data_IF_218994648167
#
_entry.id   IF_218994648167
#
_cell.length_a   1.000
_cell.length_b   1.000
_cell.length_c   1.000
_cell.angle_alpha   90.00
_cell.angle_beta   90.00
_cell.angle_gamma   90.00
#
_symmetry.space_group_name_H-M   'P 1'
#
loop_
_entity.id
_entity.type
_entity.pdbx_description
1 polymer ?
#
# COMPACT_ATOMS: atom_id res chain seq x y z
N UNK A 1 20.32 -8.81 31.48
CA UNK A 1 20.97 -7.96 30.50
C UNK A 1 20.27 -8.70 29.55
N UNK A 2 19.41 -8.27 28.45
CA UNK A 2 19.63 -8.78 26.97
C UNK A 2 20.77 -8.98 26.29
N UNK A 3 20.60 -10.24 25.76
CA UNK A 3 21.50 -10.64 24.42
C UNK A 3 21.39 -9.75 23.12
N UNK A 4 22.57 -8.97 22.98
CA UNK A 4 22.75 -8.23 21.57
C UNK A 4 21.72 -8.79 20.55
N UNK A 5 22.02 -9.94 20.12
CA UNK A 5 21.04 -10.39 18.74
C UNK A 5 19.79 -10.84 18.98
N UNK A 6 18.97 -10.69 20.05
CA UNK A 6 17.74 -10.61 21.06
C UNK A 6 17.65 -9.03 20.35
N UNK A 7 17.63 -8.17 20.84
CA UNK A 7 17.47 -6.59 20.78
C UNK A 7 17.48 -6.50 18.85
N UNK A 8 18.46 -6.97 18.31
CA UNK A 8 18.30 -7.09 16.67
C UNK A 8 17.39 -7.77 15.78
N UNK A 9 16.49 -8.92 16.79
CA UNK A 9 15.84 -9.58 16.49
C UNK A 9 14.28 -9.05 16.65
N UNK A 10 14.49 -8.76 18.19
CA UNK A 10 13.41 -8.03 18.01
C UNK A 10 12.82 -6.33 18.05
N UNK A 11 14.05 -5.77 17.66
CA UNK A 11 14.19 -4.25 16.60
C UNK A 11 12.83 -4.35 15.32
N UNK A 12 11.88 -3.94 15.63
CA UNK A 12 10.64 -3.94 14.73
C UNK A 12 10.70 -2.59 14.26
N UNK A 13 9.96 -1.85 13.82
CA UNK A 13 9.58 -0.38 13.04
C UNK A 13 8.02 -0.77 13.73
N UNK A 14 7.71 -0.21 14.53
CA UNK A 14 6.10 0.26 15.40
C UNK A 14 5.54 1.13 14.82
N UNK A 15 4.06 1.58 14.31
CA UNK A 15 3.47 2.71 13.63
C UNK A 15 2.39 3.10 14.49
N UNK A 16 1.51 2.43 15.86
CA UNK A 16 0.88 2.24 16.86
C UNK A 16 1.03 2.37 17.86
N UNK A 17 1.27 3.56 18.76
CA UNK A 17 1.80 3.75 20.06
C UNK A 17 0.41 3.89 21.18
N UNK A 18 0.49 3.55 22.14
CA UNK A 18 0.41 3.80 22.79
C UNK A 18 0.01 5.48 23.27
N UNK A 19 -0.38 5.99 24.48
CA UNK A 19 -0.65 7.00 24.78
C UNK A 19 0.57 7.68 25.71
N UNK A 20 1.25 6.60 25.99
CA UNK A 20 2.22 6.81 27.15
C UNK A 20 3.34 7.67 26.57
N UNK A 21 3.82 8.81 27.39
CA UNK A 21 4.66 9.59 26.72
C UNK A 21 6.48 8.85 27.10
N UNK A 22 6.90 9.29 25.96
CA UNK A 22 8.20 9.35 26.44
C UNK A 22 9.04 9.80 27.22
N UNK A 23 9.74 9.88 28.22
CA UNK A 23 10.45 11.03 29.07
C UNK A 23 11.58 11.54 28.18
N UNK A 24 11.75 12.89 28.34
CA UNK A 24 12.93 13.33 27.48
C UNK A 24 14.12 12.80 28.32
N UNK A 25 14.74 12.23 29.77
CA UNK A 25 15.90 11.68 29.89
C UNK A 25 15.98 10.06 29.34
N UNK A 26 15.08 9.29 29.69
CA UNK A 26 15.10 8.50 28.17
C UNK A 26 15.58 8.98 26.90
N UNK A 27 14.90 9.81 26.16
CA UNK A 27 15.52 10.07 25.02
C UNK A 27 17.10 10.37 25.33
N UNK A 28 17.62 10.88 26.03
CA UNK A 28 18.70 11.17 26.57
C UNK A 28 19.86 10.43 26.25
N UNK A 29 19.15 8.81 27.21
CA UNK A 29 20.02 7.73 26.90
C UNK A 29 20.21 6.86 26.43
N UNK A 30 18.68 6.84 25.10
CA UNK A 30 18.87 6.83 23.93
C UNK A 30 20.00 7.56 23.10
N UNK A 31 19.70 8.88 23.02
CA UNK A 31 20.83 9.41 22.11
C UNK A 31 22.39 9.67 22.55
N UNK A 32 22.98 9.12 23.59
CA UNK A 32 23.93 8.49 24.43
C UNK A 32 24.41 7.17 23.79
N UNK A 33 23.68 6.49 24.10
CA UNK A 33 24.13 5.32 23.31
C UNK A 33 23.97 5.43 21.62
N UNK A 34 23.53 6.18 20.80
CA UNK A 34 23.86 6.50 19.83
C UNK A 34 24.86 7.36 19.29
N UNK A 35 25.16 7.91 20.00
CA UNK A 35 26.54 8.80 19.84
C UNK A 35 28.30 8.23 19.45
N UNK A 36 27.68 6.73 20.45
CA UNK A 36 28.78 5.99 19.41
C UNK A 36 29.16 5.46 18.48
N UNK A 37 28.06 6.00 18.00
CA UNK A 37 27.97 5.24 15.97
C UNK A 37 29.37 5.79 15.70
N UNK A 38 29.87 5.57 14.65
CA UNK A 38 31.56 5.95 14.01
C UNK A 38 30.60 6.79 13.17
N UNK A 39 31.85 8.16 13.29
CA UNK A 39 31.79 9.04 12.45
C UNK A 39 32.87 9.53 11.97
N UNK A 40 32.49 10.14 10.17
CA UNK A 40 33.89 10.50 9.54
C UNK A 40 34.85 11.02 10.53
N UNK A 41 36.02 11.08 10.39
CA UNK A 41 36.71 11.40 11.23
C UNK A 41 36.81 11.85 12.91
N UNK A 42 35.90 11.20 13.32
CA UNK A 42 34.94 11.49 14.79
C UNK A 42 34.84 13.34 14.89
N UNK A 43 34.40 13.29 13.37
CA UNK A 43 33.45 15.20 13.30
C UNK A 43 32.10 15.19 14.17
N UNK A 44 31.48 14.19 14.80
CA UNK A 44 30.02 14.41 15.40
C UNK A 44 28.94 15.49 14.99
N UNK A 45 29.68 15.69 13.59
CA UNK A 45 28.22 16.77 12.99
C UNK A 45 26.51 16.22 13.48
N UNK A 46 26.05 15.25 13.72
CA UNK A 46 24.74 14.59 13.93
C UNK A 46 24.18 15.22 14.97
N UNK A 47 23.01 16.34 14.56
CA UNK A 47 22.39 17.07 15.69
C UNK A 47 21.08 16.71 15.96
N UNK A 48 20.44 16.75 16.90
CA UNK A 48 19.04 16.26 17.34
C UNK A 48 17.78 17.28 17.88
N UNK A 49 17.32 17.46 17.32
CA UNK A 49 15.40 18.21 17.70
C UNK A 49 14.56 17.51 18.32
N UNK A 50 13.97 16.99 20.18
CA UNK A 50 13.02 16.46 20.18
C UNK A 50 11.61 17.74 19.96
N UNK A 51 10.69 16.64 19.53
CA UNK A 51 9.68 17.39 19.73
C UNK A 51 8.81 16.65 20.50
N UNK A 52 7.76 17.36 21.62
CA UNK A 52 6.63 16.09 22.13
C UNK A 52 5.32 16.69 22.04
N UNK A 53 4.95 18.04 21.92
CA UNK A 53 4.30 19.14 22.00
C UNK A 53 3.13 18.96 20.40
N UNK A 54 1.68 19.05 21.11
CA UNK A 54 0.99 19.00 19.79
C UNK A 54 1.21 19.76 18.89
N UNK A 55 1.59 21.28 19.21
CA UNK A 55 1.30 22.61 18.26
C UNK A 55 2.32 22.40 17.71
N UNK A 56 3.61 22.02 17.90
CA UNK A 56 4.92 21.75 16.20
C UNK A 56 4.05 20.24 15.88
N UNK A 57 3.92 19.61 16.54
CA UNK A 57 3.82 18.43 15.20
C UNK A 57 2.67 18.51 14.31
N UNK A 58 1.58 19.45 15.07
CA UNK A 58 0.29 19.79 14.07
C UNK A 58 0.78 21.04 12.77
N UNK A 59 1.55 21.67 13.09
CA UNK A 59 1.76 22.89 12.24
C UNK A 59 3.15 21.73 11.20
N UNK A 60 4.05 20.75 11.80
CA UNK A 60 4.47 19.85 11.01
C UNK A 60 4.03 19.46 9.96
N UNK A 61 2.64 18.87 9.91
CA UNK A 61 1.69 18.35 9.36
C UNK A 61 0.77 18.94 8.62
N UNK A 62 0.33 20.34 8.57
CA UNK A 62 -0.02 21.08 7.77
C UNK A 62 0.70 21.66 6.90
N UNK A 63 1.71 22.82 7.76
CA UNK A 63 2.08 23.50 6.92
C UNK A 63 3.52 22.87 5.94
N UNK A 64 4.32 21.70 6.81
CA UNK A 64 5.23 21.35 6.02
C UNK A 64 4.82 19.95 5.11
N UNK A 65 3.54 19.73 5.03
CA UNK A 65 3.07 18.33 4.98
C UNK A 65 3.94 17.19 5.43
N UNK A 66 4.20 16.87 6.55
CA UNK A 66 4.83 15.99 7.22
C UNK A 66 3.68 14.70 7.21
N UNK A 67 4.11 13.42 7.40
CA UNK A 67 3.43 12.57 7.88
C UNK A 67 2.36 12.46 9.04
N UNK A 68 1.14 11.99 9.06
CA UNK A 68 0.12 12.07 9.93
C UNK A 68 0.75 11.16 11.31
N UNK A 69 1.63 10.18 10.66
CA UNK A 69 1.60 9.29 12.46
C UNK A 69 2.56 10.12 13.55
N UNK A 70 2.96 11.39 12.56
CA UNK A 70 3.85 12.02 13.52
C UNK A 70 3.09 12.69 14.73
N UNK A 71 1.37 13.24 14.28
CA UNK A 71 0.21 13.10 15.15
C UNK A 71 0.17 12.44 16.51
N UNK A 72 -0.18 10.75 16.26
CA UNK A 72 0.16 9.98 17.11
C UNK A 72 0.94 9.19 17.96
N UNK A 73 2.72 10.02 17.49
CA UNK A 73 4.17 9.44 18.01
C UNK A 73 4.09 10.42 19.69
N UNK A 74 4.13 9.96 20.52
CA UNK A 74 4.36 10.69 21.72
C UNK A 74 5.96 11.67 21.74
N UNK A 75 6.56 10.91 21.05
CA UNK A 75 7.73 11.85 20.92
C UNK A 75 7.83 11.78 19.37
N UNK A 76 8.78 13.08 18.92
CA UNK A 76 9.38 13.21 17.83
C UNK A 76 10.62 13.23 17.71
N UNK A 77 11.66 12.36 17.42
CA UNK A 77 13.21 13.20 17.32
C UNK A 77 13.30 13.35 15.56
N UNK A 78 13.82 14.69 15.99
CA UNK A 78 14.43 15.43 14.32
C UNK A 78 15.62 15.21 14.10
N UNK A 79 16.74 14.26 13.22
CA UNK A 79 17.74 14.13 13.03
C UNK A 79 18.25 15.02 11.74
N UNK A 80 19.26 15.62 11.91
CA UNK A 80 19.63 16.84 10.79
C UNK A 80 21.68 16.44 11.27
N UNK A 81 22.05 16.73 10.20
CA UNK A 81 23.72 16.60 9.96
C UNK A 81 24.36 17.99 8.86
N UNK A 82 25.26 18.47 9.85
CA UNK A 82 25.99 19.36 9.15
C UNK A 82 27.10 19.35 8.15
N UNK A 83 27.08 18.35 7.12
CA UNK A 83 27.85 17.50 6.09
C UNK A 83 28.25 18.27 5.08
N UNK A 84 29.37 18.08 4.60
CA UNK A 84 30.02 18.97 3.89
C UNK A 84 29.16 18.66 2.42
N UNK A 85 28.54 17.58 2.03
CA UNK A 85 27.71 17.23 1.24
C UNK A 85 26.80 16.03 1.36
N UNK A 86 25.32 15.94 0.47
CA UNK A 86 24.32 15.32 1.00
C UNK A 86 24.70 13.33 1.61
N UNK A 87 25.99 13.14 1.05
CA UNK A 87 26.04 11.52 0.59
C UNK A 87 26.71 11.36 2.01
N UNK A 88 27.43 12.57 2.79
CA UNK A 88 28.11 12.27 4.08
C UNK A 88 27.32 12.25 4.78
N UNK A 89 26.24 13.51 4.72
CA UNK A 89 25.03 13.57 5.52
C UNK A 89 23.94 11.92 5.14
N UNK A 90 23.99 11.48 4.34
CA UNK A 90 23.13 10.22 4.49
C UNK A 90 24.14 9.10 5.37
N UNK A 91 25.09 8.84 5.00
CA UNK A 91 26.33 7.78 5.69
C UNK A 91 26.36 8.56 7.36
N UNK A 92 26.71 9.33 7.74
CA UNK A 92 26.92 9.95 9.02
C UNK A 92 25.18 9.70 9.94
N UNK A 93 24.38 10.10 9.52
CA UNK A 93 23.34 9.82 9.74
C UNK A 93 22.61 8.96 9.85
N UNK A 94 22.51 7.44 8.74
CA UNK A 94 22.12 6.70 8.98
C UNK A 94 22.80 5.34 10.01
N UNK A 95 24.02 5.71 10.23
CA UNK A 95 24.92 5.26 11.07
C UNK A 95 24.30 4.98 12.53
N UNK A 96 24.56 6.43 12.80
CA UNK A 96 23.54 7.19 14.03
C UNK A 96 21.73 6.71 14.42
N UNK A 97 21.62 6.46 13.72
CA UNK A 97 19.82 6.08 13.37
C UNK A 97 20.00 4.44 13.79
N UNK A 98 20.88 3.74 13.11
CA UNK A 98 21.45 2.31 13.35
C UNK A 98 21.22 1.83 14.93
N UNK A 99 22.08 2.34 15.71
CA UNK A 99 22.24 2.65 17.02
C UNK A 99 21.04 2.98 17.52
N UNK A 100 21.05 4.20 17.34
CA UNK A 100 19.01 4.73 18.40
C UNK A 100 18.23 3.59 18.09
N UNK A 101 18.11 3.05 17.02
CA UNK A 101 16.82 1.77 17.11
C UNK A 101 16.90 1.33 17.88
N UNK A 102 18.36 0.77 17.97
CA UNK A 102 19.05 -0.31 18.72
C UNK A 102 18.29 0.13 19.94
N UNK A 103 19.18 0.88 20.75
CA UNK A 103 19.09 1.44 22.15
C UNK A 103 17.99 1.78 22.53
N UNK A 104 16.65 2.09 21.18
CA UNK A 104 15.15 2.29 21.59
C UNK A 104 14.57 0.98 22.05
N UNK A 105 15.16 0.13 21.59
CA UNK A 105 14.37 -0.99 21.42
C UNK A 105 14.97 -1.58 22.77
N UNK A 106 16.24 -1.69 23.48
CA UNK A 106 16.68 -2.19 24.73
C UNK A 106 16.10 -1.21 25.58
N UNK A 107 15.64 -0.10 25.55
CA UNK A 107 15.53 0.77 27.11
C UNK A 107 13.50 0.37 26.56
N UNK A 108 12.80 -0.86 25.79
CA UNK A 108 11.90 -0.61 25.53
C UNK A 108 10.88 -0.02 25.04
N UNK A 109 11.65 0.99 23.88
CA UNK A 109 10.81 2.00 23.32
C UNK A 109 10.99 1.83 21.89
N UNK A 110 10.11 2.03 21.08
CA UNK A 110 10.16 1.59 19.94
C UNK A 110 10.31 2.85 18.59
N UNK A 111 11.30 2.95 17.51
CA UNK A 111 11.56 3.76 17.16
C UNK A 111 11.23 3.52 15.29
N UNK A 112 10.39 4.41 14.99
CA UNK A 112 10.16 4.61 13.58
C UNK A 112 10.52 5.83 12.66
N UNK A 113 12.00 5.27 11.70
CA UNK A 113 12.59 6.17 11.11
C UNK A 113 11.38 6.37 9.51
N UNK A 114 11.49 8.06 9.65
CA UNK A 114 10.59 8.44 8.73
C UNK A 114 11.38 9.60 7.90
N UNK A 115 11.40 9.16 6.12
CA UNK A 115 11.72 10.11 5.18
C UNK A 115 10.66 11.25 4.52
N UNK A 116 9.00 10.40 5.10
CA UNK A 116 8.14 11.14 4.54
C UNK A 116 7.66 12.74 5.80
N UNK A 117 8.84 13.11 5.77
CA UNK A 117 8.36 14.23 7.14
C UNK A 117 8.18 15.45 6.07
N UNK A 118 8.06 15.97 4.47
CA UNK A 118 7.87 16.97 4.06
C UNK A 118 8.28 17.99 3.62
N UNK A 119 8.70 19.19 3.38
CA UNK A 119 8.86 20.29 2.33
C UNK A 119 10.27 20.30 3.78
N UNK A 120 11.41 20.09 2.93
CA UNK A 120 12.87 20.98 3.43
C UNK A 120 12.85 22.41 3.98
N UNK A 121 12.27 23.14 3.59
CA UNK A 121 12.57 24.26 3.31
C UNK A 121 11.43 25.06 4.84
N UNK A 122 9.91 24.57 4.57
CA UNK A 122 9.09 24.57 5.55
C UNK A 122 9.59 24.09 7.23
N UNK A 123 10.05 22.67 6.97
CA UNK A 123 10.74 22.14 8.18
C UNK A 123 11.53 22.83 8.59
N UNK A 124 12.97 23.42 8.12
CA UNK A 124 13.82 24.23 8.81
C UNK A 124 13.36 25.61 9.04
N UNK A 125 11.84 26.27 8.67
CA UNK A 125 11.46 26.97 8.92
C UNK A 125 10.96 27.04 10.40
N UNK A 126 10.08 25.57 10.62
CA UNK A 126 9.30 25.47 11.76
C UNK A 126 9.91 25.52 12.82
N UNK A 127 11.42 24.90 12.94
CA UNK A 127 11.74 24.17 13.55
C UNK A 127 13.18 24.96 14.14
N UNK A 128 13.70 26.18 13.22
CA UNK A 128 14.69 26.75 13.33
C UNK A 128 15.73 26.28 12.99
N UNK A 129 16.38 25.73 11.95
CA UNK A 129 16.60 24.37 11.72
C UNK A 129 17.75 25.60 10.74
N UNK A 130 19.34 25.61 10.98
CA UNK A 130 20.07 26.51 9.92
C UNK A 130 19.94 25.83 8.56
N UNK A 131 20.21 26.52 7.56
CA UNK A 131 20.39 26.31 6.17
C UNK A 131 21.15 24.99 5.86
N UNK A 132 22.35 25.35 6.42
CA UNK A 132 23.64 24.60 5.91
C UNK A 132 23.42 23.05 6.37
N UNK A 133 22.61 22.74 7.64
CA UNK A 133 22.20 21.39 8.04
C UNK A 133 21.06 20.69 7.01
N UNK A 134 21.66 19.08 6.85
CA UNK A 134 20.70 18.33 6.26
C UNK A 134 19.68 17.98 7.22
N UNK A 135 18.61 17.83 6.76
CA UNK A 135 17.49 16.86 7.59
C UNK A 135 17.62 15.71 7.05
N UNK A 136 18.42 14.69 7.58
CA UNK A 136 18.57 12.97 7.32
C UNK A 136 16.87 12.09 7.54
N UNK A 137 16.20 12.51 8.64
CA UNK A 137 15.24 11.83 9.18
C UNK A 137 14.43 12.48 9.86
N UNK A 138 12.99 12.16 10.02
CA UNK A 138 12.30 11.85 11.35
C UNK A 138 11.92 10.52 11.85
N UNK A 139 11.90 10.42 13.38
CA UNK A 139 12.20 9.33 14.39
C UNK A 139 11.09 9.54 14.90
N UNK A 140 9.76 8.91 14.75
CA UNK A 140 8.80 9.08 16.13
C UNK A 140 9.37 7.68 17.00
N UNK A 141 8.56 8.13 18.49
CA UNK A 141 9.35 7.17 19.53
C UNK A 141 8.06 6.98 20.17
N UNK A 142 7.86 5.84 20.73
CA UNK A 142 6.53 5.79 21.72
C UNK A 142 6.63 3.98 22.46
N UNK A 143 5.86 4.29 22.79
CA UNK A 143 5.45 2.52 23.75
C UNK A 143 4.53 1.53 22.32
N UNK A 144 4.64 0.71 22.17
CA UNK A 144 3.66 -0.15 21.31
C UNK A 144 2.19 -0.47 21.91
N UNK A 145 1.40 -0.19 21.37
CA UNK A 145 -0.38 -0.56 21.47
C UNK A 145 -0.57 -2.11 21.28
N UNK A 146 -1.51 -2.42 21.58
CA UNK A 146 -1.84 -3.74 21.20
C UNK A 146 -2.13 -4.21 19.92
N UNK A 147 -2.22 -3.39 18.85
CA UNK A 147 -1.69 -3.30 17.89
C UNK A 147 -0.86 -3.11 16.80
N UNK A 148 0.61 -2.94 17.78
CA UNK A 148 1.92 -3.35 17.55
C UNK A 148 2.11 -4.82 17.92
N UNK A 149 1.93 -5.21 18.76
CA UNK A 149 1.79 -6.48 19.30
C UNK A 149 1.59 -7.75 18.37
N UNK A 150 0.33 -7.51 17.35
CA UNK A 150 -0.22 -8.30 17.03
C UNK A 150 0.33 -8.51 15.20
N UNK A 151 1.17 -7.81 15.52
CA UNK A 151 2.19 -7.45 14.23
C UNK A 151 2.95 -8.91 13.55
N UNK A 152 2.67 -9.52 12.41
CA UNK A 152 3.55 -10.61 12.28
C UNK A 152 5.22 -10.41 11.69
N UNK A 153 6.30 -11.49 12.34
CA UNK A 153 7.38 -11.16 12.29
C UNK A 153 7.92 -10.69 10.62
N UNK A 154 9.01 -9.88 10.60
CA UNK A 154 9.30 -9.65 9.41
C UNK A 154 10.57 -10.49 8.73
N UNK A 155 9.84 -10.73 7.42
CA UNK A 155 10.90 -12.08 7.23
C UNK A 155 11.55 -11.02 6.49
N UNK A 156 13.49 -11.50 6.52
CA UNK A 156 14.47 -10.95 5.54
C UNK A 156 14.84 -11.82 4.80
N UNK A 157 15.29 -11.15 3.18
CA UNK A 157 15.44 -11.86 2.13
C UNK A 157 17.19 -12.88 2.42
N UNK A 158 16.87 -14.06 1.92
CA UNK A 158 18.51 -14.82 2.60
C UNK A 158 19.59 -14.35 1.76
N UNK A 159 20.56 -14.49 2.77
CA UNK A 159 21.84 -13.87 2.48
C UNK A 159 22.69 -14.16 0.90
N UNK A 160 22.34 -15.54 0.52
CA UNK A 160 22.56 -15.74 -0.80
C UNK A 160 21.91 -14.82 -2.04
N UNK A 161 21.05 -14.30 -1.88
CA UNK A 161 20.13 -13.22 -2.66
C UNK A 161 20.78 -11.94 -2.51
N UNK A 162 21.48 -11.24 -1.26
CA UNK A 162 21.84 -10.05 -1.11
C UNK A 162 23.80 -10.08 -1.27
N UNK A 163 24.09 -10.85 -0.79
CA UNK A 163 25.52 -11.16 -1.26
C UNK A 163 26.02 -11.99 -2.88
N UNK A 164 26.73 -10.61 -3.31
CA UNK A 164 27.35 -10.78 -4.69
C UNK A 164 28.58 -10.85 -3.81
N UNK A 165 29.65 -11.97 -4.77
CA UNK A 165 30.86 -12.42 -4.77
C UNK A 165 31.80 -11.95 -5.96
N UNK A 166 32.75 -11.20 -5.89
CA UNK A 166 33.47 -11.21 -7.04
C UNK A 166 32.72 -9.47 -7.99
N UNK A 167 31.67 -10.15 -8.60
CA UNK A 167 30.68 -8.72 -9.33
C UNK A 167 29.53 -9.02 -8.82
N UNK A 168 28.73 -8.12 -9.71
CA UNK A 168 27.10 -7.92 -8.98
C UNK A 168 26.55 -8.56 -10.23
N UNK A 169 25.78 -9.94 -9.46
CA UNK A 169 24.85 -11.39 -10.58
C UNK A 169 23.94 -10.70 -10.85
N UNK A 170 23.49 -9.80 -11.72
CA UNK A 170 22.02 -9.38 -12.69
C UNK A 170 20.82 -10.63 -12.90
N UNK A 171 21.59 -11.51 -12.77
CA UNK A 171 20.17 -12.72 -12.57
C UNK A 171 19.19 -12.98 -11.50
N UNK A 172 20.08 -11.94 -10.06
CA UNK A 172 19.66 -12.63 -9.17
C UNK A 172 18.13 -11.23 -8.88
N UNK A 173 17.27 -11.02 -10.09
CA UNK A 173 16.34 -10.41 -10.14
C UNK A 173 15.18 -10.92 -9.26
N UNK A 174 15.06 -11.04 -7.72
CA UNK A 174 14.53 -11.16 -7.17
C UNK A 174 13.47 -9.94 -6.61
N UNK A 175 13.92 -8.54 -6.98
CA UNK A 175 13.59 -7.42 -6.67
C UNK A 175 12.23 -7.11 -8.12
N UNK A 176 11.23 -6.30 -7.65
CA UNK A 176 10.23 -5.96 -8.40
C UNK A 176 10.28 -5.41 -9.06
N UNK A 177 9.94 -5.73 -10.70
CA UNK A 177 10.23 -5.13 -12.01
C UNK A 177 10.36 -3.56 -11.92
N UNK A 178 9.43 -3.00 -11.41
CA UNK A 178 9.30 -1.79 -11.22
C UNK A 178 8.42 -1.09 -12.30
N UNK A 179 7.72 -1.69 -13.14
CA UNK A 179 7.20 -1.46 -14.58
C UNK A 179 5.94 -1.38 -14.02
N UNK A 180 4.82 -0.34 -15.11
CA UNK A 180 3.53 0.08 -14.95
C UNK A 180 2.51 -1.13 -15.62
N UNK A 181 3.35 -2.28 -16.43
CA UNK A 181 2.95 -3.27 -17.37
C UNK A 181 2.60 -4.70 -16.69
N UNK A 182 1.94 -5.22 -16.10
CA UNK A 182 1.51 -6.29 -15.18
C UNK A 182 2.28 -7.50 -16.31
N UNK A 183 2.63 -7.21 -17.45
CA UNK A 183 3.29 -8.78 -17.75
C UNK A 183 4.64 -8.45 -17.78
N UNK A 184 5.42 -7.19 -16.87
CA UNK A 184 6.73 -7.69 -16.73
C UNK A 184 7.16 -8.11 -15.42
N UNK A 185 6.27 -8.56 -14.50
CA UNK A 185 5.95 -8.83 -13.51
C UNK A 185 5.64 -10.72 -13.20
N UNK A 186 6.05 -11.50 -12.30
CA UNK A 186 5.74 -13.03 -12.41
C UNK A 186 4.98 -12.45 -10.88
N UNK A 187 3.71 -13.16 -10.83
CA UNK A 187 2.94 -13.33 -9.69
C UNK A 187 3.85 -13.72 -8.19
N UNK A 188 5.27 -14.31 -8.27
CA UNK A 188 5.46 -13.87 -6.94
C UNK A 188 6.24 -12.17 -6.73
N UNK A 189 6.65 -11.60 -7.77
CA UNK A 189 6.72 -10.42 -7.70
C UNK A 189 6.14 -9.59 -7.05
N UNK A 190 4.93 -9.80 -7.91
CA UNK A 190 3.32 -9.22 -7.33
C UNK A 190 3.17 -9.22 -6.05
N UNK A 191 3.64 -10.33 -5.36
CA UNK A 191 3.37 -11.18 -3.94
C UNK A 191 4.07 -10.49 -3.13
N UNK A 192 5.34 -10.25 -3.47
CA UNK A 192 6.37 -9.80 -2.77
C UNK A 192 5.75 -8.04 -2.67
N UNK A 193 5.50 -7.67 -3.92
CA UNK A 193 5.03 -6.12 -3.26
C UNK A 193 4.17 -5.80 -2.36
N UNK A 194 3.18 -6.69 -2.60
CA UNK A 194 2.14 -6.74 -1.82
C UNK A 194 1.76 -6.64 -0.36
N UNK A 195 3.38 -7.93 -0.24
CA UNK A 195 3.74 -7.85 1.22
C UNK A 195 4.10 -6.60 1.81
N UNK A 196 5.63 -6.27 1.03
CA UNK A 196 6.02 -4.59 1.46
C UNK A 196 4.70 -4.11 1.68
N UNK A 197 4.20 -3.69 0.89
CA UNK A 197 2.91 -2.67 0.92
C UNK A 197 1.56 -2.89 2.03
N UNK A 198 1.55 -3.96 2.81
CA UNK A 198 0.96 -4.38 3.95
C UNK A 198 1.64 -3.57 4.90
N UNK A 199 3.07 -3.85 4.76
CA UNK A 199 3.82 -3.88 5.79
C UNK A 199 4.05 -1.83 6.34
N UNK A 200 3.42 -1.46 5.19
CA UNK A 200 3.82 0.28 4.86
C UNK A 200 2.72 0.98 5.85
N UNK A 201 1.69 0.03 5.39
CA UNK A 201 0.34 0.83 6.36
C UNK A 201 0.05 0.23 8.13
N UNK A 202 -0.84 1.14 8.53
CA UNK A 202 -1.74 0.48 9.28
C UNK A 202 -2.63 -0.39 9.14
N UNK A 203 -2.73 -1.47 9.92
CA UNK A 203 -4.29 -2.69 9.61
C UNK A 203 -4.95 -1.59 9.89
N UNK A 204 -6.29 -2.26 8.54
CA UNK A 204 -7.46 -1.48 8.32
C UNK A 204 -7.81 -0.31 7.62
N UNK A 205 -6.45 0.25 7.12
CA UNK A 205 -6.52 1.29 6.11
C UNK A 205 -6.84 0.78 4.86
N UNK A 206 -7.85 1.54 4.15
CA UNK A 206 -8.15 1.08 2.73
C UNK A 206 -6.96 1.15 1.66
N UNK A 207 -6.68 0.18 1.13
CA UNK A 207 -5.93 0.04 -0.20
C UNK A 207 -6.23 0.04 -1.19
N UNK A 208 -7.27 -0.54 -1.49
CA UNK A 208 -8.13 -0.61 -3.13
C UNK A 208 -8.56 0.95 -3.13
N UNK A 209 -8.14 2.08 -3.93
CA UNK A 209 -8.95 3.39 -4.58
C UNK A 209 -9.94 3.03 -5.61
N UNK A 210 -11.27 3.05 -5.20
CA UNK A 210 -12.59 3.20 -5.63
C UNK A 210 -13.15 4.49 -6.02
N UNK A 211 -13.41 5.01 -6.87
CA UNK A 211 -14.45 6.35 -6.62
C UNK A 211 -15.84 5.60 -6.27
N UNK A 212 -16.48 6.67 -5.60
CA UNK A 212 -18.04 6.21 -5.01
C UNK A 212 -18.67 5.56 -6.19
N UNK A 213 -18.63 6.53 -7.42
CA UNK A 213 -19.31 6.13 -8.32
C UNK A 213 -18.73 4.40 -8.71
N UNK A 214 -17.56 3.92 -8.56
CA UNK A 214 -16.75 2.52 -8.45
C UNK A 214 -17.80 1.47 -7.51
N UNK A 215 -17.38 2.10 -6.90
CA UNK A 215 -18.47 1.58 -5.39
C UNK A 215 -19.90 1.13 -5.53
N UNK A 216 -20.48 2.16 -6.05
CA UNK A 216 -22.17 2.12 -6.68
C UNK A 216 -22.38 0.65 -7.35
N UNK A 217 -21.40 0.78 -8.43
CA UNK A 217 -21.13 -0.27 -9.61
C UNK A 217 -21.17 -1.96 -8.75
N UNK A 218 -19.86 -1.91 -8.07
CA UNK A 218 -20.01 -2.87 -7.30
C UNK A 218 -21.53 -3.49 -6.41
N UNK A 219 -21.81 -2.40 -5.82
CA UNK A 219 -22.75 -2.46 -4.72
C UNK A 219 -23.60 -3.15 -5.06
N UNK A 220 -23.88 -2.73 -6.47
CA UNK A 220 -25.47 -3.10 -7.75
C UNK A 220 -24.99 -4.43 -8.03
N UNK A 221 -23.78 -4.92 -8.55
CA UNK A 221 -23.33 -6.04 -8.43
C UNK A 221 -23.29 -6.99 -7.85
N UNK A 222 -23.12 -6.94 -6.21
CA UNK A 222 -23.02 -7.93 -5.30
C UNK A 222 -24.69 -7.95 -4.90
N UNK A 223 -25.24 -7.35 -4.72
CA UNK A 223 -26.90 -6.80 -3.78
C UNK A 223 -27.18 -8.32 -4.07
N UNK A 224 -27.76 -9.48 -5.22
CA UNK A 224 -28.31 -10.01 -5.56
C UNK A 224 -27.64 -11.40 -5.82
N UNK A 225 -26.34 -11.92 -5.08
CA UNK A 225 -25.55 -12.60 -5.16
C UNK A 225 -26.33 -13.95 -4.79
N UNK A 226 -25.76 -15.04 -4.62
CA UNK A 226 -26.25 -16.34 -4.36
C UNK A 226 -24.49 -16.71 -3.44
N UNK A 227 -24.67 -17.20 -2.48
CA UNK A 227 -24.04 -18.03 -1.26
C UNK A 227 -24.13 -19.54 -1.07
N UNK A 228 -22.74 -19.89 -1.43
CA UNK A 228 -21.96 -19.45 -0.43
C UNK A 228 -20.86 -18.69 -1.65
N UNK A 229 -20.02 -18.04 -1.23
CA UNK A 229 -19.65 -17.11 -2.15
C UNK A 229 -17.92 -16.93 -2.27
N UNK A 230 -16.93 -16.63 -3.08
CA UNK A 230 -15.68 -16.68 -3.32
C UNK A 230 -15.21 -14.92 -3.63
N UNK A 231 -14.37 -14.41 -2.84
CA UNK A 231 -13.93 -13.05 -3.37
C UNK A 231 -12.46 -13.34 -3.13
N UNK A 232 -12.27 -12.78 -4.90
CA UNK A 232 -10.62 -13.12 -5.37
C UNK A 232 -9.88 -11.92 -5.38
N UNK A 233 -8.66 -12.06 -4.40
CA UNK A 233 -7.47 -11.08 -4.57
C UNK A 233 -8.35 -9.93 -2.99
N UNK A 234 -9.14 -10.37 -2.46
CA UNK A 234 -9.42 -8.85 -1.68
C UNK A 234 -9.26 -7.78 -1.51
N UNK A 235 -7.69 -8.47 -0.54
CA UNK A 235 -6.75 -7.68 -0.55
C UNK A 235 -6.77 -6.58 0.91
N UNK A 236 -7.76 -5.89 0.69
CA UNK A 236 -8.06 -5.07 2.21
C UNK A 236 -9.80 -5.41 3.14
N UNK A 237 -10.31 -6.07 2.14
CA UNK A 237 -11.63 -6.36 2.61
C UNK A 237 -12.87 -5.43 1.60
N UNK A 238 -12.41 -4.00 1.33
CA UNK A 238 -12.87 -2.81 1.14
C UNK A 238 -14.24 -3.32 0.68
N UNK A 239 -14.59 -4.20 -0.24
CA UNK A 239 -15.68 -4.40 -0.49
C UNK A 239 -17.12 -5.94 0.29
N UNK A 240 -16.40 -6.60 1.32
CA UNK A 240 -16.63 -7.31 2.23
C UNK A 240 -18.48 -6.86 2.39
N UNK A 241 -18.57 -5.76 2.63
CA UNK A 241 -19.76 -5.42 3.51
C UNK A 241 -20.92 -5.25 2.63
N UNK A 242 -20.32 -5.54 1.22
CA UNK A 242 -21.43 -5.47 0.49
C UNK A 242 -21.83 -6.54 -0.22
N UNK A 243 -21.29 -7.43 0.18
CA UNK A 243 -21.90 -9.26 -0.33
C UNK A 243 -23.32 -9.34 1.01
N UNK A 244 -23.96 -9.71 0.67
CA UNK A 244 -25.35 -10.47 1.18
C UNK A 244 -24.86 -11.27 2.17
N UNK A 245 -25.53 -11.27 3.55
CA UNK A 245 -25.26 -12.27 4.46
C UNK A 245 -24.97 -13.80 3.82
N UNK A 246 -24.51 -14.75 4.36
CA UNK A 246 -23.80 -15.91 4.65
C UNK A 246 -22.19 -16.22 4.03
N UNK A 247 -22.28 -17.40 3.81
CA UNK A 247 -20.69 -18.05 3.81
C UNK A 247 -19.73 -17.69 2.47
N UNK A 248 -18.97 -16.75 3.12
CA UNK A 248 -17.81 -16.43 2.45
C UNK A 248 -16.43 -16.53 2.23
N UNK A 249 -15.79 -16.57 1.78
CA UNK A 249 -14.56 -16.73 1.89
C UNK A 249 -13.28 -15.87 0.51
N UNK A 250 -12.50 -14.96 1.56
CA UNK A 250 -11.39 -14.49 0.66
C UNK A 250 -10.21 -15.14 0.55
N UNK A 251 -10.20 -15.13 -1.01
CA UNK A 251 -8.59 -15.47 -1.14
C UNK A 251 -7.76 -14.57 -1.77
N UNK A 252 -6.64 -14.37 -1.00
CA UNK A 252 -5.35 -13.58 -1.16
C UNK A 252 -4.00 -14.32 -1.71
N UNK A 253 -2.97 -13.08 -2.00
CA UNK A 253 -1.85 -13.87 -3.22
C UNK A 253 -1.11 -14.31 -2.13
N UNK A 254 -1.16 -14.10 -0.81
CA UNK A 254 -0.18 -14.24 0.17
C UNK A 254 -0.69 -14.15 1.71
N UNK A 255 0.14 -15.02 2.39
CA UNK A 255 -0.28 -15.30 3.74
C UNK A 255 -0.44 -14.40 4.74
N UNK A 256 0.36 -13.04 4.59
CA UNK A 256 0.34 -11.38 4.83
C UNK A 256 -0.42 -10.58 4.48
N UNK A 257 -0.91 -10.69 3.40
CA UNK A 257 -2.02 -10.09 2.44
C UNK A 257 -3.33 -10.73 2.92
N UNK A 258 -3.39 -11.45 3.58
CA UNK A 258 -4.84 -12.69 3.60
C UNK A 258 -4.61 -11.95 5.28
N UNK A 259 -3.85 -11.95 6.01
CA UNK A 259 -3.72 -11.51 7.38
C UNK A 259 -4.10 -10.08 7.24
N UNK A 260 -3.59 -9.39 6.32
CA UNK A 260 -3.68 -7.71 6.65
C UNK A 260 -5.43 -7.38 6.02
N UNK A 261 -5.92 -8.62 5.72
CA UNK A 261 -7.34 -8.60 5.15
C UNK A 261 -8.23 -8.94 6.41
N UNK A 262 -7.81 -9.82 6.65
CA UNK A 262 -8.62 -10.87 7.92
C UNK A 262 -8.85 -9.36 9.15
N UNK A 263 -7.76 -8.47 9.40
CA UNK A 263 -7.25 -7.82 10.50
C UNK A 263 -8.51 -6.33 10.46
N UNK A 264 -8.90 -5.74 8.79
CA UNK A 264 -9.03 -4.44 7.67
C UNK A 264 -10.54 -5.20 8.41
N UNK A 265 -11.14 -6.15 8.03
CA UNK A 265 -12.78 -6.83 8.10
C UNK A 265 -13.17 -6.99 9.83
N UNK A 266 -12.16 -7.67 10.74
CA UNK A 266 -12.52 -7.41 11.76
C UNK A 266 -12.57 -6.31 12.61
N UNK A 267 -11.88 -5.61 12.01
CA UNK A 267 -11.99 -3.91 12.41
C UNK A 267 -13.09 -2.64 12.38
N UNK A 268 -13.64 -3.03 10.53
CA UNK A 268 -14.61 -2.56 9.82
C UNK A 268 -16.08 -3.05 9.74
N UNK A 269 -16.05 -4.51 9.66
CA UNK A 269 -17.24 -5.13 9.55
C UNK A 269 -17.67 -5.88 10.33
N UNK A 270 -19.25 -5.31 10.30
CA UNK A 270 -19.88 -6.06 11.02
C UNK A 270 -20.98 -7.13 10.66
N UNK A 271 -20.61 -7.82 9.57
CA UNK A 271 -21.25 -9.13 9.10
C UNK A 271 -21.50 -9.72 10.42
N UNK A 272 -22.50 -10.86 10.27
CA UNK A 272 -23.27 -12.02 11.38
C UNK A 272 -22.45 -12.91 11.03
N UNK A 273 -22.37 -13.48 9.77
CA UNK A 273 -21.87 -14.47 8.74
C UNK A 273 -20.37 -14.19 9.09
N UNK A 274 -19.29 -15.25 9.16
CA UNK A 274 -18.32 -15.53 9.66
C UNK A 274 -17.60 -15.71 8.16
N UNK A 275 -16.18 -14.48 7.63
CA UNK A 275 -15.20 -14.83 6.82
C UNK A 275 -14.46 -15.65 7.15
N UNK A 276 -14.56 -16.94 5.73
CA UNK A 276 -12.96 -17.54 5.70
C UNK A 276 -12.03 -17.19 5.25
N UNK A 277 -10.36 -17.41 4.96
CA UNK A 277 -9.34 -16.80 4.94
C UNK A 277 -8.85 -17.96 4.57
N UNK A 278 -8.07 -17.47 2.44
CA UNK A 278 -7.33 -18.76 2.03
C UNK A 278 -6.16 -18.32 1.29
N UNK A 279 -4.82 -18.49 1.05
CA UNK A 279 -3.83 -17.97 0.27
C UNK A 279 -4.21 -18.94 -1.34
N UNK A 280 -4.21 -18.15 -2.32
CA UNK A 280 -4.22 -18.35 -3.42
C UNK A 280 -2.67 -19.54 -4.27
N UNK A 281 -3.33 -20.56 -4.38
CA UNK A 281 -2.62 -21.39 -4.87
C UNK A 281 -2.37 -21.63 -6.43
N UNK A 282 -1.53 -21.27 -6.84
CA UNK A 282 -1.50 -21.71 -8.86
C UNK A 282 -1.47 -23.34 -8.93
N UNK A 283 -0.97 -24.19 -7.48
CA UNK A 283 -1.20 -25.39 -8.28
C UNK A 283 -2.68 -26.40 -7.99
N UNK A 284 -3.10 -25.79 -7.20
CA UNK A 284 -4.64 -26.74 -7.11
C UNK A 284 -5.15 -26.53 -7.91
N UNK A 285 -6.01 -27.68 -8.37
CA UNK A 285 -7.15 -27.89 -9.34
C UNK A 285 -8.63 -26.90 -8.83
N UNK A 286 -8.69 -26.44 -7.94
CA UNK A 286 -10.09 -25.46 -7.74
C UNK A 286 -9.25 -24.18 -6.41
N UNK A 287 -9.76 -23.64 -6.65
CA UNK A 287 -9.63 -21.83 -5.89
C UNK A 287 -9.89 -22.60 -4.18
N UNK A 288 -11.44 -23.12 -3.93
CA UNK A 288 -11.35 -23.39 -2.71
C UNK A 288 -11.76 -25.14 -2.85
N UNK A 289 -11.82 -26.03 -1.75
CA UNK A 289 -12.06 -27.38 -2.15
C UNK A 289 -13.47 -27.80 -2.44
N UNK A 290 -14.60 -27.12 -1.14
CA UNK A 290 -16.00 -27.00 -1.99
C UNK A 290 -16.11 -26.25 -2.84
N UNK A 291 -17.29 -27.00 -4.17
CA UNK A 291 -17.46 -25.67 -4.97
C UNK A 291 -18.52 -25.10 -4.35
N UNK A 292 -18.93 -23.94 -5.33
CA UNK A 292 -19.73 -22.18 -4.98
C UNK A 292 -20.59 -21.83 -5.51
N UNK A 293 -21.42 -21.09 -5.46
CA UNK A 293 -22.58 -20.60 -5.74
C UNK A 293 -21.74 -19.25 -6.87
N UNK A 294 -20.83 -18.75 -6.09
CA UNK A 294 -20.99 -17.49 -6.53
C UNK A 294 -19.11 -17.17 -6.65
N UNK A 295 -18.27 -16.77 -7.47
CA UNK A 295 -16.97 -16.22 -7.82
C UNK A 295 -17.02 -14.78 -8.04
N UNK A 296 -15.88 -13.88 -6.96
CA UNK A 296 -15.88 -12.66 -7.61
C UNK A 296 -14.59 -11.98 -7.77
N UNK A 297 -13.95 -11.26 -9.12
CA UNK A 297 -12.94 -10.68 -8.83
C UNK A 297 -12.85 -9.37 -9.17
N UNK A 298 -12.99 -7.81 -8.02
CA UNK A 298 -13.50 -6.84 -8.23
C UNK A 298 -12.27 -6.29 -8.00
N UNK A 299 -11.72 -4.88 -9.28
CA UNK A 299 -11.05 -4.21 -9.73
C UNK A 299 -8.83 -5.15 -9.42
N UNK A 300 -8.94 -6.21 -9.64
CA UNK A 300 -7.81 -6.63 -9.39
C UNK A 300 -7.17 -7.29 -11.11
N UNK A 301 -8.02 -7.88 -11.66
CA UNK A 301 -7.87 -8.28 -13.22
C UNK A 301 -6.27 -7.32 -13.85
N UNK A 302 -6.72 -6.51 -13.66
CA UNK A 302 -5.89 -4.96 -13.83
C UNK A 302 -4.13 -5.11 -13.44
N UNK A 303 -3.91 -6.05 -12.28
CA UNK A 303 -3.10 -5.84 -12.15
C UNK A 303 -2.35 -7.47 -12.49
N UNK A 304 -2.72 -8.46 -13.01
CA UNK A 304 -2.02 -9.69 -12.76
C UNK A 304 -1.62 -10.03 -14.24
N UNK A 305 -0.34 -10.45 -14.54
CA UNK A 305 0.02 -10.83 -15.57
C UNK A 305 -0.58 -11.47 -16.44
N UNK A 306 -0.77 -11.42 -18.06
CA UNK A 306 -1.68 -12.25 -19.22
C UNK A 306 -1.69 -13.42 -18.58
N UNK A 307 -0.35 -14.39 -18.46
CA UNK A 307 -0.40 -15.55 -18.25
C UNK A 307 -1.19 -16.08 -17.00
N UNK A 308 -0.92 -15.06 -16.10
CA UNK A 308 -1.73 -15.95 -14.84
C UNK A 308 -3.14 -16.10 -15.22
N UNK A 309 -4.04 -15.14 -16.07
CA UNK A 309 -5.43 -15.16 -16.00
C UNK A 309 -5.85 -15.87 -16.87
N UNK A 310 -6.01 -16.67 -17.72
CA UNK A 310 -6.23 -18.50 -18.34
C UNK A 310 -6.33 -19.41 -17.07
N UNK A 311 -4.97 -19.77 -16.51
CA UNK A 311 -5.21 -20.46 -15.33
C UNK A 311 -5.96 -20.07 -14.13
N UNK A 312 -6.23 -18.74 -14.09
CA UNK A 312 -7.05 -18.32 -12.87
C UNK A 312 -8.56 -18.57 -13.27
N UNK A 313 -8.81 -18.35 -14.66
CA UNK A 313 -10.60 -18.65 -15.09
C UNK A 313 -10.95 -20.00 -15.20
N UNK A 314 -9.48 -20.87 -15.67
CA UNK A 314 -9.79 -22.24 -15.40
C UNK A 314 -10.34 -22.91 -14.36
N UNK A 315 -9.68 -22.72 -13.31
CA UNK A 315 -10.05 -22.70 -11.76
C UNK A 315 -11.08 -22.64 -11.23
N UNK A 316 -11.30 -20.93 -11.58
CA UNK A 316 -12.93 -20.30 -11.42
C UNK A 316 -13.61 -20.94 -11.80
N UNK A 317 -13.32 -21.55 -13.05
CA UNK A 317 -14.69 -22.52 -13.97
C UNK A 317 -15.03 -23.80 -12.76
N UNK A 318 -13.49 -25.11 -12.42
CA UNK A 318 -13.47 -25.83 -12.01
C UNK A 318 -13.52 -25.86 -10.68
N UNK A 319 -14.30 -24.48 -10.10
CA UNK A 319 -14.68 -24.30 -8.72
C UNK A 319 -16.03 -23.88 -8.44
N UNK A 320 -16.84 -23.62 -9.49
CA UNK A 320 -18.32 -23.03 -9.69
C UNK A 320 -18.77 -24.08 -9.46
N UNK A 321 -20.52 -24.28 -8.74
CA UNK A 321 -21.33 -24.90 -9.51
C UNK A 321 -21.84 -25.15 -10.44
N UNK A 322 -22.60 -26.25 -11.04
CA UNK A 322 -23.39 -26.39 -12.27
C UNK A 322 -24.50 -24.96 -12.28
N UNK A 323 -24.27 -24.41 -13.08
CA UNK A 323 -25.35 -22.66 -13.45
C UNK A 323 -24.74 -21.89 -12.30
N UNK A 324 -23.29 -21.81 -11.39
CA UNK A 324 -22.57 -20.75 -10.68
C UNK A 324 -22.12 -19.48 -11.27
N UNK A 325 -22.21 -18.64 -10.21
CA UNK A 325 -21.86 -16.88 -11.32
C UNK A 325 -20.54 -16.65 -11.03
N UNK A 326 -19.57 -16.42 -12.19
CA UNK A 326 -18.26 -15.43 -12.12
C UNK A 326 -18.92 -14.20 -12.49
N UNK A 327 -18.67 -13.42 -11.65
CA UNK A 327 -18.80 -11.84 -11.40
C UNK A 327 -16.97 -11.22 -11.50
N UNK A 328 -17.01 -10.43 -12.52
CA UNK A 328 -15.69 -9.46 -12.56
C UNK A 328 -16.12 -7.94 -12.81
N UNK A 329 -15.55 -7.32 -11.80
CA UNK A 329 -15.97 -6.09 -12.13
C UNK A 329 -14.13 -5.42 -12.34
N UNK A 330 -14.56 -4.34 -13.34
CA UNK A 330 -12.64 -3.97 -13.98
C UNK A 330 -12.50 -2.72 -14.66
N UNK A 331 -11.47 -1.72 -14.75
CA UNK A 331 -11.51 -0.88 -15.39
C UNK A 331 -11.15 -0.87 -16.86
N UNK A 332 -11.82 -0.94 -18.17
CA UNK A 332 -11.77 -1.02 -19.15
C UNK A 332 -10.39 -0.01 -20.20
N UNK A 333 -9.31 -0.41 -20.72
CA UNK A 333 -8.84 0.29 -21.73
C UNK A 333 -10.13 0.88 -22.77
N UNK A 334 -9.30 2.34 -22.89
CA UNK A 334 -9.94 3.35 -23.64
C UNK A 334 -9.30 4.15 -24.47
N UNK A 335 -9.57 5.18 -25.10
CA UNK A 335 -8.15 5.72 -25.58
C UNK A 335 -7.79 6.52 -25.06
N UNK A 336 -8.48 7.42 -23.93
CA UNK A 336 -7.97 8.32 -22.67
C UNK A 336 -7.00 7.61 -22.16
N UNK A 337 -7.29 6.65 -21.41
CA UNK A 337 -5.91 6.16 -20.81
C UNK A 337 -4.99 5.41 -21.58
N UNK A 338 -4.85 5.40 -22.35
CA UNK A 338 -3.69 5.56 -23.42
C UNK A 338 -2.83 7.13 -23.47
N UNK A 339 -3.45 8.01 -23.62
CA UNK A 339 -2.98 9.46 -23.45
C UNK A 339 -2.49 9.89 -22.13
N UNK A 340 -3.37 9.31 -21.35
CA UNK A 340 -2.78 9.43 -19.58
C UNK A 340 -1.64 8.67 -19.32
N UNK A 341 -1.81 7.37 -19.74
CA UNK A 341 -0.31 6.67 -19.35
C UNK A 341 0.60 7.15 -20.13
N UNK A 342 0.67 7.46 -21.09
CA UNK A 342 1.71 8.32 -22.14
C UNK A 342 2.19 9.62 -21.34
N UNK A 343 1.09 10.45 -20.45
CA UNK A 343 1.52 11.49 -20.22
C UNK A 343 2.44 11.18 -18.63
N UNK A 344 2.07 10.51 -18.00
CA UNK A 344 2.76 9.65 -16.61
C UNK A 344 4.02 9.25 -17.05
N UNK A 345 4.44 8.71 -17.98
CA UNK A 345 5.29 7.97 -19.21
C UNK A 345 6.82 8.91 -19.09
N UNK A 346 6.00 10.27 -19.68
CA UNK A 346 6.59 11.21 -20.13
C UNK A 346 7.38 12.37 -18.52
N UNK A 347 5.95 12.45 -17.82
CA UNK A 347 6.30 12.88 -16.49
C UNK A 347 7.51 12.68 -15.57
N UNK A 348 7.14 10.69 -15.69
CA UNK A 348 7.86 10.06 -14.65
C UNK A 348 8.92 8.82 -14.84
N UNK A 349 9.15 8.82 -16.14
CA UNK A 349 9.36 7.43 -16.93
C UNK A 349 9.19 5.92 -16.85
N UNK A 350 10.02 5.31 -17.22
CA UNK A 350 9.69 3.78 -16.96
C UNK A 350 8.91 3.34 -15.80
N UNK A 351 9.73 3.76 -14.73
CA UNK A 351 10.40 3.49 -13.11
C UNK A 351 8.66 3.45 -12.49
N UNK A 352 8.31 3.13 -12.70
CA UNK A 352 6.94 2.98 -11.44
C UNK A 352 6.81 4.39 -10.54
N UNK A 353 7.99 3.94 -9.15
CA UNK A 353 8.22 4.16 -8.37
C UNK A 353 7.88 5.80 -8.15
N UNK A 354 8.46 6.67 -9.48
CA UNK A 354 8.30 7.93 -9.42
C UNK A 354 7.14 8.51 -9.19
N UNK A 355 5.99 7.57 -9.65
CA UNK A 355 4.79 7.93 -10.04
C UNK A 355 3.64 8.20 -8.23
N UNK A 356 4.60 7.47 -7.18
CA UNK A 356 4.25 6.99 -6.08
C UNK A 356 2.54 6.24 -5.92
N UNK A 357 1.75 5.88 -7.58
CA UNK A 357 0.93 5.02 -7.75
C UNK A 357 1.23 3.85 -7.04
N UNK A 358 2.81 3.58 -7.57
CA UNK A 358 3.26 2.66 -7.79
C UNK A 358 2.94 1.75 -5.90
N UNK A 359 3.42 2.61 -4.71
CA UNK A 359 2.87 2.63 -3.53
C UNK A 359 1.70 1.23 -3.26
N UNK A 360 0.56 1.87 -3.81
CA UNK A 360 -0.91 1.40 -3.71
C UNK A 360 -1.54 0.18 -4.51
N UNK A 361 -0.69 0.34 -5.92
CA UNK A 361 -1.63 -0.47 -6.91
C UNK A 361 -0.75 -1.48 -7.83
N UNK A 362 0.28 -1.42 -7.35
CA UNK A 362 1.55 -2.72 -8.39
C UNK A 362 1.82 -2.00 -9.90
N UNK A 363 1.55 -3.10 -10.41
CA UNK A 363 1.29 -3.01 -11.82
C UNK A 363 -0.08 -2.67 -12.09
N UNK A 364 -0.31 -1.95 -12.74
CA UNK A 364 -1.46 -1.64 -13.14
C UNK A 364 -1.85 -1.64 -15.21
N UNK A 365 -2.64 -2.28 -15.36
CA UNK A 365 -3.40 -2.15 -17.27
C UNK A 365 -4.52 -2.46 -17.29
N UNK A 366 -5.24 -1.54 -17.57
CA UNK A 366 -7.03 -1.85 -17.69
C UNK A 366 -7.10 -2.81 -18.75
N UNK A 367 -7.88 -3.86 -18.37
CA UNK A 367 -8.57 -4.54 -18.92
C UNK A 367 -8.36 -4.52 -20.73
N UNK A 368 -8.69 -5.20 -21.56
CA UNK A 368 -9.45 -5.17 -22.83
C UNK A 368 -10.32 -6.49 -22.81
N UNK A 369 -11.57 -5.78 -22.81
CA UNK A 369 -13.24 -6.66 -22.99
C UNK A 369 -12.60 -7.65 -23.61
N UNK A 370 -12.54 -7.39 -25.02
CA UNK A 370 -11.99 -8.48 -25.64
C UNK A 370 -11.07 -9.90 -25.61
N UNK A 371 -9.92 -9.67 -25.07
CA UNK A 371 -9.20 -10.24 -24.52
C UNK A 371 -9.96 -10.84 -23.56
N UNK A 372 -10.42 -10.74 -22.53
CA UNK A 372 -10.60 -11.10 -21.35
C UNK A 372 -12.16 -12.00 -21.76
N UNK A 373 -13.27 -11.96 -22.63
CA UNK A 373 -13.87 -12.35 -23.09
C UNK A 373 -13.54 -13.47 -23.63
N UNK A 374 -12.27 -13.87 -24.73
CA UNK A 374 -11.81 -14.54 -25.49
C UNK A 374 -11.16 -15.75 -24.22
N UNK A 375 -10.63 -15.31 -23.40
CA UNK A 375 -9.89 -16.33 -22.33
C UNK A 375 -10.70 -16.77 -21.31
N UNK A 376 -12.22 -15.66 -21.20
CA UNK A 376 -13.21 -16.66 -20.57
C UNK A 376 -13.95 -17.84 -21.20
N UNK A 377 -13.85 -17.54 -22.58
CA UNK A 377 -14.34 -18.46 -23.31
C UNK A 377 -13.14 -20.04 -23.78
N UNK A 378 -11.84 -19.59 -23.33
CA UNK A 378 -11.00 -20.30 -23.96
C UNK A 378 -11.06 -21.39 -22.11
N UNK A 379 -11.54 -21.06 -20.62
CA UNK A 379 -11.72 -21.18 -20.37
C UNK A 379 -12.83 -22.33 -19.63
N UNK A 380 -13.91 -21.77 -21.07
CA UNK A 380 -15.42 -22.49 -20.37
C UNK A 380 -16.77 -22.17 -20.39
N UNK A 381 -16.36 -20.79 -20.23
CA UNK A 381 -17.68 -19.79 -19.91
C UNK A 381 -17.73 -19.26 -21.26
N UNK A 382 -19.18 -19.94 -21.28
CA UNK A 382 -19.78 -19.49 -22.93
C UNK A 382 -21.11 -18.58 -22.98
N UNK A 383 -21.65 -18.91 -21.52
CA UNK A 383 -22.90 -17.52 -21.05
C UNK A 383 -21.89 -16.74 -20.59
N UNK A 384 -22.03 -15.31 -21.06
CA UNK A 384 -21.26 -14.24 -20.55
C UNK A 384 -21.83 -13.16 -20.89
N UNK A 385 -22.58 -12.30 -20.28
CA UNK A 385 -22.74 -10.98 -20.52
C UNK A 385 -21.88 -10.07 -19.81
N UNK A 386 -22.27 -8.70 -20.21
CA UNK A 386 -21.15 -7.34 -19.67
C UNK A 386 -21.94 -6.08 -20.09
N UNK A 387 -21.93 -5.12 -18.90
CA UNK A 387 -22.10 -4.06 -19.14
C UNK A 387 -20.99 -2.89 -18.70
N UNK A 388 -21.28 -1.77 -19.29
CA UNK A 388 -20.00 -0.89 -19.34
C UNK A 388 -20.83 0.51 -18.81
N UNK A 389 -20.01 1.20 -17.76
CA UNK A 389 -20.20 2.28 -17.03
C UNK A 389 -19.00 3.54 -17.28
N UNK A 390 -19.62 5.00 -17.09
CA UNK A 390 -18.86 6.05 -17.40
C UNK A 390 -18.81 5.96 -16.08
N UNK A 391 -17.50 5.67 -15.36
CA UNK A 391 -16.79 6.22 -14.21
C UNK A 391 -15.61 7.48 -14.45
N UNK A 392 -14.96 8.42 -13.42
CA UNK A 392 -13.97 8.73 -13.53
C UNK A 392 -13.40 7.78 -12.57
N UNK A 393 -12.01 7.07 -13.69
CA UNK A 393 -11.48 6.13 -12.62
C UNK A 393 -10.72 6.62 -10.89
N UNK A 394 -11.04 5.92 -9.94
CA UNK A 394 -10.60 6.51 -8.77
C UNK A 394 -8.84 7.14 -8.77
N UNK A 395 -8.43 6.20 -9.65
CA UNK A 395 -7.13 6.26 -9.69
C UNK A 395 -6.80 7.86 -10.61
N UNK A 396 -7.55 8.61 -11.69
CA UNK A 396 -6.88 9.86 -11.90
C UNK A 396 -6.88 10.68 -11.18
N UNK A 397 -8.40 10.32 -10.20
CA UNK A 397 -8.67 11.78 -8.68
C UNK A 397 -7.37 11.18 -7.84
N UNK A 398 -7.08 10.21 -7.47
CA UNK A 398 -5.60 10.01 -6.71
C UNK A 398 -4.58 10.62 -7.22
N UNK A 399 -4.27 10.69 -9.09
CA UNK A 399 -3.20 10.63 -9.41
C UNK A 399 -3.03 12.32 -9.05
N UNK A 400 -3.96 13.00 -9.01
CA UNK A 400 -3.93 14.67 -9.31
C UNK A 400 -4.39 14.66 -7.80
N UNK A 401 -4.97 14.01 -6.98
CA UNK A 401 -4.77 14.64 -5.16
C UNK A 401 -2.99 14.48 -4.73
N UNK A 402 -2.27 13.26 -5.24
CA UNK A 402 -0.80 13.08 -5.42
C UNK A 402 -0.62 14.28 -6.15
N UNK A 403 -0.58 14.65 -7.41
CA UNK A 403 0.23 16.23 -7.46
C UNK A 403 -0.04 17.65 -7.21
N UNK A 404 -1.06 17.88 -6.63
CA UNK A 404 -1.66 18.53 -5.83
C UNK A 404 -0.42 18.48 -4.73
N UNK A 405 -0.50 17.31 -3.72
CA UNK A 405 0.26 17.16 -2.75
C UNK A 405 1.96 16.98 -2.93
N UNK A 406 2.53 16.74 -4.03
CA UNK A 406 3.92 16.80 -4.34
C UNK A 406 4.53 18.21 -4.73
N UNK A 407 3.33 19.45 -5.26
CA UNK A 407 4.13 20.68 -5.16
C UNK A 407 3.68 21.62 -3.86
N UNK A 408 2.90 20.57 -3.07
CA UNK A 408 2.79 21.56 -1.76
C UNK A 408 3.75 20.23 -0.71
N UNK A 409 4.57 19.74 -0.98
CA UNK A 409 5.88 18.96 -0.70
C UNK A 409 6.91 19.79 -0.85
N UNK A 410 7.13 20.17 -2.30
CA UNK A 410 8.43 20.79 -2.76
C UNK A 410 8.98 19.72 -3.94
N UNK A 411 8.24 18.55 -3.58
CA UNK A 411 8.90 17.74 -4.02
C UNK A 411 9.43 16.45 -3.53
N UNK A 412 8.76 16.44 -2.23
CA UNK A 412 9.30 14.89 -1.55
C UNK A 412 7.94 14.16 -1.22
N UNK A 413 8.23 12.86 -0.65
CA UNK A 413 7.47 11.51 -0.54
C UNK A 413 5.75 11.84 -0.10
N UNK A 414 4.89 11.35 -0.64
CA UNK A 414 3.70 11.65 -0.21
C UNK A 414 2.89 10.91 0.64
N UNK A 415 3.30 9.94 0.98
CA UNK A 415 2.64 9.15 1.80
C UNK A 415 1.83 9.47 3.04
N UNK A 416 0.85 9.12 3.16
CA UNK A 416 -0.20 9.14 4.52
C UNK A 416 -0.12 10.72 5.19
N UNK A 417 -1.05 11.53 3.93
CA UNK A 417 -1.23 12.84 4.10
C UNK A 417 -3.02 13.34 4.55
N UNK A 418 -3.19 13.81 5.02
CA UNK A 418 -4.68 14.35 4.75
C UNK A 418 -5.12 14.88 3.19
N UNK A 419 -6.34 14.51 2.63
CA UNK A 419 -7.05 14.76 1.76
C UNK A 419 -7.54 16.39 1.74
N UNK A 420 -6.94 17.16 0.99
CA UNK A 420 -7.23 18.71 0.86
C UNK A 420 -9.20 18.58 0.45
N UNK A 421 -9.47 19.94 1.24
CA UNK A 421 -11.09 19.60 0.68
C UNK A 421 -11.05 21.01 -0.09
N UNK A 422 -10.63 20.20 -1.88
CA UNK A 422 -10.59 20.83 -3.16
C UNK A 422 -12.17 21.31 -3.14
N UNK A 423 -12.43 22.72 -4.00
CA UNK A 423 -13.16 22.83 -4.78
C UNK A 423 -13.16 22.49 -5.93
N UNK A 424 -11.94 21.77 -6.78
CA UNK A 424 -12.23 20.65 -7.58
C UNK A 424 -13.12 19.50 -7.12
N UNK A 425 -11.92 18.84 -6.18
CA UNK A 425 -13.12 17.62 -5.53
C UNK A 425 -14.31 17.32 -5.31
N UNK A 426 -15.15 19.00 -4.94
CA UNK A 426 -16.21 18.79 -4.75
C UNK A 426 -17.37 19.33 -6.03
N UNK A 427 -16.64 19.30 -7.33
CA UNK A 427 -17.04 19.87 -8.45
C UNK A 427 -17.04 18.22 -9.11
N UNK A 428 -15.82 17.47 -8.96
CA UNK A 428 -15.94 16.42 -9.54
C UNK A 428 -16.79 15.17 -8.87
N UNK A 429 -17.33 15.72 -7.28
CA UNK A 429 -18.18 14.20 -6.61
C UNK A 429 -19.23 15.26 -7.32
N UNK A 430 -19.54 16.43 -7.47
CA UNK A 430 -20.82 16.82 -7.69
C UNK A 430 -21.42 16.22 -9.12
N UNK A 431 -20.27 16.43 -10.38
CA UNK A 431 -20.62 15.78 -11.47
C UNK A 431 -21.12 14.14 -11.50
N UNK A 432 -20.46 13.72 -10.92
CA UNK A 432 -20.31 12.15 -10.24
C UNK A 432 -22.17 11.76 -9.65
N UNK A 433 -22.38 12.85 -9.17
CA UNK A 433 -23.77 12.89 -8.28
C UNK A 433 -24.74 12.89 -9.00
N UNK A 434 -24.25 13.78 -9.75
CA UNK A 434 -25.59 14.30 -10.95
C UNK A 434 -25.65 12.94 -12.11
N UNK A 435 -24.27 12.32 -12.20
CA UNK A 435 -24.96 11.28 -13.27
C UNK A 435 -25.26 9.72 -13.24
N UNK A 436 -25.52 9.54 -12.30
CA UNK A 436 -26.17 8.54 -11.98
C UNK A 436 -25.60 7.12 -12.24
N UNK A 437 -26.14 5.78 -11.87
CA UNK A 437 -25.45 4.59 -12.60
C UNK A 437 -25.78 4.33 -14.18
N UNK A 438 -25.61 4.73 -14.99
CA UNK A 438 -26.18 5.38 -16.27
C UNK A 438 -25.00 4.24 -17.30
N UNK A 439 -25.67 3.24 -17.58
CA UNK A 439 -24.64 2.39 -18.40
C UNK A 439 -24.46 3.24 -19.49
N UNK A 440 -23.74 3.24 -20.04
CA UNK A 440 -22.65 3.84 -21.54
C UNK A 440 -22.33 2.94 -22.30
N UNK A 441 -22.43 1.63 -22.09
CA UNK A 441 -21.97 0.57 -23.12
C UNK A 441 -20.47 0.06 -23.26
N UNK A 442 -19.97 0.80 -24.81
CA UNK A 442 -19.12 0.10 -25.18
C UNK A 442 -17.70 1.21 -24.92
N UNK A 443 -18.33 2.82 -24.53
CA UNK A 443 -17.60 3.80 -24.20
C UNK A 443 -17.50 3.85 -22.54
N UNK A 444 -17.82 2.83 -21.59
CA UNK A 444 -17.42 3.18 -20.24
C UNK A 444 -15.87 2.97 -20.07
N UNK A 445 -15.66 3.41 -19.08
CA UNK A 445 -14.47 3.29 -18.61
C UNK A 445 -14.40 2.15 -16.80
N UNK A 446 -15.65 1.90 -16.78
CA UNK A 446 -16.01 0.06 -16.13
C UNK A 446 -16.34 -0.49 -16.53
N UNK A 447 -16.16 -1.45 -16.41
CA UNK A 447 -16.88 -2.84 -17.34
C UNK A 447 -17.33 -3.96 -15.85
N UNK A 448 -18.44 -4.14 -16.08
CA UNK A 448 -18.84 -5.72 -15.34
C UNK A 448 -19.10 -6.83 -16.42
N UNK A 449 -18.47 -7.87 -15.76
CA UNK A 449 -18.92 -9.32 -16.92
C UNK A 449 -19.69 -10.06 -15.81
N UNK A 450 -20.37 -10.63 -16.08
CA UNK A 450 -21.27 -12.06 -15.64
C UNK A 450 -21.16 -13.18 -16.88
N UNK A 451 -20.36 -13.78 -15.74
CA UNK A 451 -20.62 -15.39 -16.71
C UNK A 451 -21.17 -16.45 -15.92
N UNK A 452 -21.43 -17.64 -16.75
CA UNK A 452 -22.58 -18.79 -15.69
C UNK A 452 -21.68 -19.88 -16.49
N UNK A 453 -21.29 -20.54 -15.17
CA UNK A 453 -20.92 -22.05 -15.85
C UNK A 453 -22.32 -23.52 -15.99
#
# INVERSE_FOLDING_TARGET
>A
MKDFLDIVKERKTIRSFSAKPVPLDLVKSIIEVASYAPTNCNQQLQNFIFVDDAKTKERLIKEAACNTLVRRAPALLVITYDGWNYKEAIQGGSLMLGHLMLAATYFGVHASPMNSYGSDEKVKKILHIPASETICCFVTLGYPDEKADTQPAIVRRPVSEMLHIGSFRAEVRTVPPFSYNPDDWTLDSLRMHQRYYCRKTTLGKEMDSASMFEREVVKKELQSIRTPVVDLFSYDGSYVTYFPEGDMTAVDLSAEVSAYTKASIEQKCKRAAPVSYQVYDEKAERIVRKPVSTITTIYKLERLPHEAIRPLFSKVYATLDAGGDYIIVARKSHLFWYVFFGAVKLCFGKDIRHTGIYNFFGPYRPISRRHILRELRDAGFTDSTWSGYFAVPAFIETLYEMMLQYIRSGGTTYLHREVPKSVILKFLKWILGVQGLMTCGMFGSVITIRCRK
#
